data_IF_012926979101
#
_entry.id   IF_012926979101
#
_cell.length_a   1.000
_cell.length_b   1.000
_cell.length_c   1.000
_cell.angle_alpha   90.00
_cell.angle_beta   90.00
_cell.angle_gamma   90.00
#
_symmetry.space_group_name_H-M   'P 1'
#
loop_
_entity.id
_entity.type
_entity.pdbx_description
1 polymer ?
#
# COMPACT_ATOMS: atom_id res chain seq x y z
N UNK A 1 4.11 30.34 18.30
CA UNK A 1 5.44 29.48 17.64
C UNK A 1 4.77 28.28 16.61
N UNK A 2 4.71 28.14 15.45
CA UNK A 2 4.44 27.18 14.29
C UNK A 2 5.45 26.39 13.83
N UNK A 3 5.58 24.87 14.22
CA UNK A 3 6.56 24.17 13.88
C UNK A 3 5.98 23.25 12.64
N UNK A 4 6.84 22.62 11.68
CA UNK A 4 7.04 21.68 11.10
C UNK A 4 7.88 20.93 11.89
N UNK A 5 7.17 19.76 11.42
CA UNK A 5 8.36 18.36 12.62
C UNK A 5 8.09 17.07 12.14
N UNK A 6 9.34 16.44 12.19
CA UNK A 6 9.32 15.06 11.79
C UNK A 6 10.39 14.13 12.83
N UNK A 7 10.65 13.07 13.22
CA UNK A 7 11.33 12.19 13.84
C UNK A 7 11.17 11.03 13.26
N UNK A 8 12.39 10.19 13.45
CA UNK A 8 13.02 8.70 13.66
C UNK A 8 12.99 7.97 14.36
N UNK A 9 12.24 6.45 14.18
CA UNK A 9 13.00 6.16 15.61
C UNK A 9 13.23 4.52 15.12
N UNK A 10 12.91 3.65 15.92
CA UNK A 10 13.49 2.37 15.86
C UNK A 10 12.75 1.39 15.45
N UNK A 11 11.27 1.19 14.89
CA UNK A 11 10.41 0.21 14.46
C UNK A 11 8.90 1.06 14.25
N UNK A 12 7.75 0.10 14.18
CA UNK A 12 6.64 0.74 13.98
C UNK A 12 5.65 0.95 15.42
N UNK A 13 5.02 1.62 15.44
CA UNK A 13 4.04 2.32 16.76
C UNK A 13 4.42 0.70 17.46
N UNK A 14 4.34 -0.77 17.27
CA UNK A 14 3.44 -1.69 18.75
C UNK A 14 5.29 -2.00 18.92
N UNK A 15 5.98 -1.77 18.03
CA UNK A 15 7.34 -1.91 18.38
C UNK A 15 8.71 -1.09 18.85
N UNK A 16 8.19 0.10 18.49
CA UNK A 16 8.95 1.41 18.81
C UNK A 16 8.87 1.53 20.32
N UNK A 17 10.56 1.60 20.71
CA UNK A 17 11.11 1.76 22.36
C UNK A 17 11.97 2.91 22.47
N UNK A 18 12.25 3.41 21.46
CA UNK A 18 13.20 4.64 20.96
C UNK A 18 12.94 5.64 19.64
N UNK A 19 13.05 7.18 20.00
CA UNK A 19 13.12 7.96 19.22
C UNK A 19 14.62 8.53 18.74
N UNK A 20 15.14 7.97 17.78
CA UNK A 20 16.63 8.78 17.38
C UNK A 20 17.19 9.83 17.17
N UNK A 21 15.92 10.96 16.49
CA UNK A 21 15.79 12.08 16.37
C UNK A 21 14.62 12.97 15.91
N UNK A 22 14.78 14.06 16.37
CA UNK A 22 13.70 15.17 15.99
C UNK A 22 14.13 16.31 15.77
N UNK A 23 13.61 16.98 14.30
CA UNK A 23 13.76 17.83 13.83
C UNK A 23 12.60 18.44 13.72
N UNK A 24 12.55 19.86 13.97
CA UNK A 24 11.66 21.07 13.77
C UNK A 24 12.14 22.03 13.06
N UNK A 25 11.09 22.49 11.97
CA UNK A 25 11.33 24.04 11.54
C UNK A 25 10.32 24.75 12.10
N UNK A 26 11.06 25.98 12.15
CA UNK A 26 10.16 26.98 12.94
C UNK A 26 9.57 27.76 11.34
N UNK A 27 8.35 27.82 10.88
CA UNK A 27 8.10 28.68 9.87
C UNK A 27 7.72 29.97 9.69
N UNK A 28 7.98 30.82 11.01
CA UNK A 28 7.92 32.28 11.06
C UNK A 28 9.97 32.50 10.22
N UNK A 29 10.58 32.33 11.45
CA UNK A 29 11.92 32.62 11.28
C UNK A 29 12.51 31.25 9.91
N UNK A 30 11.88 30.28 9.61
CA UNK A 30 12.18 29.50 8.56
C UNK A 30 13.84 28.66 9.32
N UNK A 31 13.88 28.89 10.27
CA UNK A 31 14.86 28.36 11.07
C UNK A 31 14.51 26.65 10.98
N UNK A 32 15.88 25.63 10.98
CA UNK A 32 16.07 24.48 11.43
C UNK A 32 16.02 24.10 12.82
N UNK A 33 15.50 23.59 13.55
CA UNK A 33 15.81 23.31 14.41
C UNK A 33 16.27 21.50 15.32
N UNK A 34 17.45 21.27 15.71
CA UNK A 34 17.71 20.61 15.78
C UNK A 34 18.12 20.30 17.42
N UNK A 35 17.69 19.49 17.99
CA UNK A 35 17.82 19.70 19.51
C UNK A 35 17.34 17.93 20.06
N UNK A 36 17.78 17.90 21.68
CA UNK A 36 17.32 16.54 22.25
C UNK A 36 15.96 16.46 22.23
N UNK A 37 15.25 14.91 22.76
CA UNK A 37 14.31 14.70 22.36
C UNK A 37 13.26 15.58 23.24
N UNK A 38 13.56 15.91 24.17
CA UNK A 38 12.83 16.73 25.53
C UNK A 38 12.69 17.87 25.16
N UNK A 39 13.84 18.72 24.51
CA UNK A 39 13.58 19.93 24.07
C UNK A 39 12.49 20.27 23.12
N UNK A 40 12.98 19.25 22.42
CA UNK A 40 11.47 18.95 20.73
C UNK A 40 10.17 19.36 21.43
N UNK A 41 10.60 18.02 22.64
CA UNK A 41 9.29 18.02 23.22
C UNK A 41 8.81 19.22 23.75
N UNK A 42 9.13 19.64 24.96
CA UNK A 42 9.60 21.26 25.19
C UNK A 42 8.76 22.26 23.71
N UNK A 43 9.34 22.11 23.01
CA UNK A 43 8.92 23.52 21.87
C UNK A 43 7.16 22.87 21.14
N UNK A 44 7.58 21.99 20.87
CA UNK A 44 6.21 21.02 20.35
C UNK A 44 4.93 21.08 21.18
N UNK A 45 5.14 21.39 22.82
CA UNK A 45 3.69 21.12 23.76
C UNK A 45 3.61 22.88 23.78
N UNK A 46 4.52 23.74 23.85
CA UNK A 46 4.03 25.16 23.83
C UNK A 46 3.87 25.79 22.18
N UNK A 47 3.67 25.03 21.42
CA UNK A 47 3.35 25.17 19.97
C UNK A 47 1.51 25.86 19.67
N UNK A 48 1.89 26.91 18.80
CA UNK A 48 -0.03 27.08 18.51
C UNK A 48 -0.02 25.95 17.60
N UNK A 49 0.45 25.86 16.50
CA UNK A 49 0.35 24.71 15.11
C UNK A 49 2.09 24.05 15.02
N UNK A 50 1.49 22.86 14.84
CA UNK A 50 2.10 21.91 15.01
C UNK A 50 1.75 21.30 13.02
N UNK A 51 2.79 20.80 12.35
CA UNK A 51 2.58 20.48 11.11
C UNK A 51 3.72 19.22 10.56
N UNK A 52 3.17 18.31 10.34
CA UNK A 52 3.80 16.91 10.06
C UNK A 52 2.95 16.22 8.60
N UNK A 53 3.86 15.12 8.36
CA UNK A 53 3.26 14.17 6.88
C UNK A 53 2.77 13.04 7.58
N UNK A 54 1.71 12.71 7.81
CA UNK A 54 1.21 11.37 8.56
C UNK A 54 1.14 11.60 10.49
N UNK A 55 2.01 12.83 11.05
CA UNK A 55 2.17 12.98 12.13
C UNK A 55 0.79 12.24 13.31
N UNK A 56 -0.52 12.21 12.81
CA UNK A 56 -1.89 11.76 13.76
C UNK A 56 -1.99 10.42 13.44
N UNK A 57 -1.06 9.59 12.48
CA UNK A 57 -1.40 8.40 12.55
C UNK A 57 0.24 7.46 13.00
N UNK A 58 1.18 8.41 13.40
CA UNK A 58 2.65 7.75 13.47
C UNK A 58 3.06 8.43 14.80
N UNK A 59 3.58 10.04 15.28
CA UNK A 59 4.59 10.79 15.29
C UNK A 59 3.81 11.26 16.77
N UNK A 60 2.73 11.99 16.51
CA UNK A 60 1.91 12.06 18.06
C UNK A 60 1.84 10.88 18.74
N UNK A 61 0.98 9.82 18.61
CA UNK A 61 1.06 8.67 19.07
C UNK A 61 2.45 7.93 19.66
N UNK A 62 3.58 8.01 18.79
CA UNK A 62 4.87 7.49 18.86
C UNK A 62 4.99 8.64 20.54
N UNK A 63 5.44 10.05 20.44
CA UNK A 63 5.94 10.62 21.20
C UNK A 63 4.44 10.37 22.92
N UNK A 64 3.25 9.91 22.37
CA UNK A 64 2.38 9.89 23.68
C UNK A 64 2.70 8.48 24.21
N UNK A 65 3.09 7.81 23.43
CA UNK A 65 3.56 5.48 23.63
C UNK A 65 4.60 6.00 24.91
N UNK A 66 5.58 7.13 24.53
CA UNK A 66 6.94 6.95 24.92
C UNK A 66 7.24 7.64 25.99
N UNK A 67 6.82 9.28 25.87
CA UNK A 67 7.13 10.34 26.28
C UNK A 67 5.68 10.92 27.26
N UNK A 68 4.37 10.02 27.42
CA UNK A 68 3.58 10.92 27.45
C UNK A 68 3.10 12.48 27.12
N UNK A 69 3.50 12.63 26.28
CA UNK A 69 3.53 13.93 25.00
C UNK A 69 1.58 14.20 24.85
N UNK A 70 1.69 15.69 25.50
CA UNK A 70 0.68 16.37 25.61
C UNK A 70 0.58 17.58 25.09
N UNK A 71 -0.25 17.84 24.01
CA UNK A 71 -0.44 19.42 23.45
C UNK A 71 -1.68 19.95 23.49
N UNK A 72 -1.57 20.84 23.43
CA UNK A 72 -3.18 21.97 23.07
C UNK A 72 -2.42 22.68 21.58
N UNK A 73 -1.91 22.39 20.92
CA UNK A 73 -1.52 22.86 19.72
C UNK A 73 -2.52 22.04 18.49
N UNK A 74 -3.17 23.10 17.46
CA UNK A 74 -3.52 22.98 16.31
C UNK A 74 -2.58 21.84 15.53
N UNK A 75 -2.98 20.20 15.45
CA UNK A 75 -2.41 19.47 14.43
C UNK A 75 -2.86 19.52 13.32
N UNK A 76 -1.69 20.23 11.94
CA UNK A 76 -2.09 19.59 10.65
C UNK A 76 -0.86 18.96 10.01
N UNK A 77 -2.06 17.78 9.40
CA UNK A 77 -1.52 16.66 9.00
C UNK A 77 -1.29 16.51 6.99
N UNK A 78 -0.37 16.72 6.80
CA UNK A 78 0.07 17.00 5.15
C UNK A 78 -0.65 15.71 4.40
N UNK A 79 -0.72 14.90 4.85
CA UNK A 79 -1.13 13.85 4.21
C UNK A 79 -2.23 13.38 4.46
N UNK A 80 -3.46 13.99 5.32
CA UNK A 80 -4.73 14.25 5.62
C UNK A 80 -4.80 15.12 4.49
N UNK A 81 -4.52 16.31 4.60
CA UNK A 81 -4.65 17.66 3.77
C UNK A 81 -4.51 17.22 1.97
N UNK A 82 -3.93 16.21 1.86
CA UNK A 82 -3.18 15.81 0.26
C UNK A 82 -4.21 15.51 -0.14
N UNK A 83 -4.90 14.36 0.61
CA UNK A 83 -5.83 13.14 0.08
C UNK A 83 -7.04 13.92 -0.23
N UNK A 84 -7.55 15.06 0.60
CA UNK A 84 -8.35 15.77 0.55
C UNK A 84 -8.36 16.57 -0.72
N UNK A 85 -7.69 16.98 -0.83
CA UNK A 85 -7.28 18.47 -1.65
C UNK A 85 -7.09 18.05 -3.23
N UNK A 86 -6.26 16.76 -3.60
CA UNK A 86 -5.92 16.14 -4.61
C UNK A 86 -6.25 14.48 -4.35
N UNK A 87 -7.69 14.44 -4.60
CA UNK A 87 -7.87 13.10 -4.63
C UNK A 87 -7.94 11.93 -5.10
N UNK A 88 -7.63 12.51 -6.64
CA UNK A 88 -6.81 11.80 -7.76
C UNK A 88 -5.82 12.59 -8.78
N UNK A 89 -4.71 11.95 -8.51
CA UNK A 89 -3.41 12.58 -9.08
C UNK A 89 -3.08 11.58 -10.40
N UNK A 90 -4.01 10.61 -11.01
CA UNK A 90 -3.64 9.66 -11.83
C UNK A 90 -3.40 10.47 -13.20
N UNK A 91 -4.02 11.09 -13.65
CA UNK A 91 -3.66 11.47 -14.94
C UNK A 91 -2.23 12.78 -14.79
N UNK A 92 -2.41 13.44 -13.80
CA UNK A 92 -1.40 14.03 -13.65
C UNK A 92 0.20 13.37 -13.41
N UNK A 93 0.49 12.38 -12.36
CA UNK A 93 1.47 11.35 -12.37
C UNK A 93 1.88 10.84 -13.57
N UNK A 94 0.55 10.37 -14.43
CA UNK A 94 0.88 9.81 -15.94
C UNK A 94 1.64 10.61 -16.88
N UNK A 95 1.62 11.91 -16.66
CA UNK A 95 2.07 12.89 -17.93
C UNK A 95 3.79 12.82 -17.14
N UNK A 96 3.62 12.88 -15.59
CA UNK A 96 4.90 12.70 -14.75
C UNK A 96 6.02 11.56 -15.32
N UNK A 97 5.13 10.58 -15.64
CA UNK A 97 6.43 8.88 -15.93
C UNK A 97 6.77 9.49 -17.46
N UNK A 98 5.82 10.19 -18.13
CA UNK A 98 6.57 10.21 -19.43
C UNK A 98 7.51 11.53 -19.51
N UNK A 99 7.31 12.63 -18.86
CA UNK A 99 7.87 13.76 -18.53
C UNK A 99 9.32 13.59 -17.94
N UNK A 100 9.78 13.17 -16.85
CA UNK A 100 10.39 12.91 -15.92
C UNK A 100 10.81 11.87 -15.03
N UNK A 101 10.04 10.75 -15.81
CA UNK A 101 10.42 9.60 -15.17
C UNK A 101 9.87 9.05 -14.01
N UNK A 102 8.80 9.53 -13.68
CA UNK A 102 8.72 9.42 -12.29
C UNK A 102 7.79 8.17 -12.37
N UNK A 103 8.17 7.82 -10.77
CA UNK A 103 8.02 6.11 -10.72
C UNK A 103 6.94 5.28 -10.59
N UNK A 104 6.08 4.67 -11.33
CA UNK A 104 4.77 4.11 -11.72
C UNK A 104 4.22 3.69 -10.22
N UNK A 105 4.98 3.15 -9.57
CA UNK A 105 4.75 2.53 -8.31
C UNK A 105 4.17 3.56 -7.19
N UNK A 106 4.37 5.25 -7.58
CA UNK A 106 3.99 5.98 -7.23
C UNK A 106 2.79 7.07 -7.01
N UNK A 107 2.25 6.70 -8.93
CA UNK A 107 1.57 7.16 -8.97
C UNK A 107 0.28 6.84 -8.26
N UNK A 108 -0.74 8.16 -8.26
CA UNK A 108 -2.05 8.42 -6.96
C UNK A 108 -1.17 8.05 -6.12
N UNK A 109 -0.16 8.63 -4.96
CA UNK A 109 0.40 7.88 -3.94
C UNK A 109 0.65 9.27 -3.03
N UNK A 110 -0.02 10.09 -2.02
CA UNK A 110 0.03 10.69 -1.31
C UNK A 110 1.36 10.74 -0.21
N UNK A 111 1.94 9.59 0.00
CA UNK A 111 3.30 9.26 0.45
C UNK A 111 4.60 10.73 0.72
N UNK A 112 5.41 11.20 1.21
CA UNK A 112 6.51 12.29 1.40
C UNK A 112 7.20 11.82 0.26
N UNK A 113 8.02 10.62 -0.14
CA UNK A 113 8.44 10.29 -1.65
C UNK A 113 7.68 10.74 -2.83
N UNK A 114 6.77 10.43 -2.63
CA UNK A 114 5.74 10.89 -3.91
C UNK A 114 5.52 12.60 -3.94
N UNK A 115 5.36 12.98 -2.75
CA UNK A 115 5.32 14.33 -2.94
C UNK A 115 7.12 15.20 -3.11
N UNK A 116 8.03 14.70 -2.61
CA UNK A 116 9.20 15.12 -2.56
C UNK A 116 9.31 15.15 -4.57
N UNK A 117 9.18 14.19 -5.03
CA UNK A 117 9.34 14.42 -6.64
C UNK A 117 8.46 15.01 -7.37
N UNK A 118 7.42 15.37 -7.07
CA UNK A 118 6.23 16.33 -7.41
C UNK A 118 6.80 18.02 -7.23
N UNK A 119 7.57 18.09 -6.11
CA UNK A 119 7.34 19.35 -5.75
C UNK A 119 9.27 19.87 -6.10
N UNK A 120 9.96 18.53 -6.91
CA UNK A 120 10.92 19.25 -7.45
C UNK A 120 12.29 18.89 -5.96
N UNK A 121 11.80 18.40 -4.67
CA UNK A 121 13.23 18.59 -3.89
C UNK A 121 12.99 16.59 -3.42
N UNK A 122 13.05 16.06 -4.18
CA UNK A 122 13.84 14.59 -3.85
C UNK A 122 14.37 14.20 -2.33
N UNK A 123 13.25 13.26 -1.69
CA UNK A 123 13.98 12.68 -0.90
C UNK A 123 15.01 11.08 -1.11
N UNK A 124 15.91 11.81 -0.35
CA UNK A 124 16.93 10.49 -0.47
C UNK A 124 16.53 9.27 -0.04
N UNK A 125 16.08 8.31 -0.52
CA UNK A 125 16.06 7.01 0.28
C UNK A 125 18.14 6.53 1.12
N UNK A 126 17.76 6.23 2.34
CA UNK A 126 18.61 5.59 3.42
C UNK A 126 18.16 4.29 3.18
N UNK A 127 19.22 3.27 2.91
CA UNK A 127 19.34 1.89 3.03
C UNK A 127 20.17 1.42 4.54
N UNK A 128 19.73 1.35 5.88
CA UNK A 128 20.18 1.45 7.28
C UNK A 128 19.45 0.89 7.97
N UNK A 129 19.86 0.23 9.34
CA UNK A 129 19.34 -0.41 10.49
C UNK A 129 18.91 0.36 10.98
N UNK A 130 17.69 0.54 11.14
CA UNK A 130 16.80 1.41 11.74
C UNK A 130 16.56 1.32 13.63
N UNK A 131 17.40 -0.06 13.93
CA UNK A 131 17.65 -0.17 15.56
C UNK A 131 18.38 0.34 16.08
N UNK A 132 19.57 1.31 15.35
CA UNK A 132 20.67 2.05 15.70
C UNK A 132 20.31 3.19 15.07
N UNK A 133 21.21 4.89 15.70
CA UNK A 133 21.16 6.05 15.33
C UNK A 133 21.77 5.83 14.27
N UNK A 134 22.12 6.92 13.21
CA UNK A 134 23.14 6.87 12.09
C UNK A 134 22.97 8.94 12.21
N UNK A 135 24.10 9.26 11.65
CA UNK A 135 23.95 10.79 11.43
C UNK A 135 23.24 10.69 10.50
N UNK A 136 23.07 9.78 9.12
CA UNK A 136 22.39 9.99 8.00
C UNK A 136 20.61 9.62 8.26
N UNK A 137 20.14 9.48 9.40
CA UNK A 137 19.04 9.59 9.84
C UNK A 137 18.61 10.67 10.01
N UNK A 138 19.53 11.50 10.60
CA UNK A 138 19.36 12.55 11.17
C UNK A 138 19.00 14.05 10.19
N UNK A 139 20.12 13.06 8.77
CA UNK A 139 19.69 14.91 7.84
C UNK A 139 18.77 13.83 6.77
N UNK A 140 18.34 12.41 6.77
CA UNK A 140 16.73 12.31 6.30
C UNK A 140 15.71 13.01 6.87
N UNK A 141 15.86 12.99 8.27
CA UNK A 141 14.72 13.76 9.11
C UNK A 141 14.90 15.13 8.36
N UNK A 142 15.87 15.65 8.78
CA UNK A 142 16.25 17.36 7.94
C UNK A 142 15.47 17.25 6.87
N UNK A 143 15.46 16.47 5.72
CA UNK A 143 15.07 16.42 4.70
C UNK A 143 13.81 16.20 4.43
N UNK A 144 13.21 15.35 5.24
CA UNK A 144 11.31 15.44 5.32
C UNK A 144 11.11 16.43 5.75
N UNK A 145 11.21 17.12 6.72
CA UNK A 145 11.19 18.77 7.41
C UNK A 145 10.91 19.37 6.44
N UNK A 146 11.78 19.82 5.16
CA UNK A 146 11.82 20.58 4.32
C UNK A 146 11.01 20.13 3.09
N UNK A 147 10.76 18.83 3.08
CA UNK A 147 9.45 18.54 1.99
C UNK A 147 8.71 18.88 2.22
N UNK A 148 8.28 18.60 3.70
CA UNK A 148 6.79 18.87 4.72
C UNK A 148 6.70 20.40 4.45
N UNK A 149 7.25 21.21 5.09
CA UNK A 149 7.19 22.46 4.80
C UNK A 149 6.93 22.83 3.49
N UNK A 150 7.59 22.83 2.32
CA UNK A 150 7.59 22.86 0.58
C UNK A 150 5.99 22.47 0.48
N UNK A 151 5.50 21.17 0.85
CA UNK A 151 3.84 21.09 0.32
C UNK A 151 3.16 21.70 1.32
N UNK A 152 3.46 21.92 2.93
CA UNK A 152 2.57 22.76 3.40
C UNK A 152 2.31 24.30 2.49
N UNK A 153 3.28 24.71 2.03
CA UNK A 153 3.18 26.18 1.39
C UNK A 153 2.69 25.71 0.18
N UNK A 154 2.50 24.98 -0.64
CA UNK A 154 1.50 24.66 -1.56
C UNK A 154 0.56 24.22 -1.29
N UNK A 155 0.15 23.60 0.05
CA UNK A 155 -1.65 23.11 0.50
C UNK A 155 -2.01 24.83 0.81
N UNK A 156 -1.26 26.05 1.18
CA UNK A 156 -1.63 27.23 1.85
C UNK A 156 -2.13 27.80 0.69
N UNK A 157 -1.53 27.59 -0.78
CA UNK A 157 -2.18 28.21 -1.91
C UNK A 157 -3.25 27.45 -2.44
N UNK A 158 -4.01 27.14 -2.01
CA UNK A 158 -5.11 26.05 -2.42
C UNK A 158 -6.10 26.52 -1.77
N UNK A 159 -7.62 27.06 -2.79
CA UNK A 159 -8.47 27.78 -2.15
C UNK A 159 -9.67 26.01 -1.40
N UNK A 160 -9.58 26.01 -0.58
CA UNK A 160 -9.71 25.29 0.98
C UNK A 160 -10.72 25.30 2.02
N UNK A 161 -12.12 25.14 1.78
CA UNK A 161 -12.82 25.22 2.96
C UNK A 161 -12.40 24.89 3.92
N UNK A 162 -12.00 25.55 5.33
CA UNK A 162 -11.48 25.76 6.74
C UNK A 162 -11.59 24.54 7.24
N UNK A 163 -13.32 24.09 6.99
CA UNK A 163 -14.11 23.32 7.78
C UNK A 163 -13.80 22.00 7.00
N UNK A 164 -13.97 21.83 6.11
CA UNK A 164 -13.37 20.52 5.73
C UNK A 164 -12.32 20.01 6.08
N UNK A 165 -11.06 20.67 6.27
CA UNK A 165 -9.74 19.90 6.70
C UNK A 165 -10.35 19.74 7.94
N UNK A 166 -10.66 20.77 8.84
CA UNK A 166 -11.12 20.40 10.14
C UNK A 166 -11.83 18.90 10.59
N UNK A 167 -12.45 18.49 9.72
CA UNK A 167 -13.25 17.31 9.89
C UNK A 167 -12.29 16.41 9.58
N UNK A 168 -11.52 16.51 8.29
CA UNK A 168 -10.95 15.21 8.05
C UNK A 168 -9.59 14.88 9.17
N UNK A 169 -9.27 15.99 9.29
CA UNK A 169 -8.07 15.89 10.63
C UNK A 169 -8.88 15.09 12.14
N UNK A 170 -10.29 15.49 12.23
CA UNK A 170 -10.64 14.79 13.59
C UNK A 170 -11.04 13.92 13.51
N UNK A 171 -11.49 13.40 12.48
CA UNK A 171 -11.57 11.68 11.25
C UNK A 171 -10.53 10.80 11.75
N UNK A 172 -9.55 11.78 11.13
CA UNK A 172 -8.02 10.99 11.02
C UNK A 172 -7.39 10.94 12.50
N UNK A 173 -7.68 11.51 13.40
CA UNK A 173 -7.75 10.92 14.62
C UNK A 173 -8.34 10.26 15.23
N UNK A 174 -9.85 9.78 15.22
CA UNK A 174 -10.71 8.78 15.64
C UNK A 174 -10.28 7.86 15.00
N UNK A 175 -9.96 7.75 13.70
CA UNK A 175 -9.20 6.53 12.68
C UNK A 175 -8.20 6.03 13.44
N UNK A 176 -7.09 6.70 13.76
CA UNK A 176 -5.86 6.52 14.69
C UNK A 176 -6.09 5.31 15.89
N UNK A 177 -6.70 6.31 16.83
CA UNK A 177 -7.16 5.59 18.24
C UNK A 177 -7.66 4.18 18.40
N UNK A 178 -9.28 4.00 17.12
CA UNK A 178 -9.43 2.58 16.40
C UNK A 178 -8.11 2.13 15.93
N UNK A 179 -7.71 2.27 15.07
CA UNK A 179 -6.20 0.98 14.56
C UNK A 179 -5.55 1.01 15.87
N UNK A 180 -5.16 2.05 16.83
CA UNK A 180 -4.50 1.18 18.03
C UNK A 180 -5.09 0.67 19.27
N UNK A 181 -6.18 0.55 19.27
CA UNK A 181 -6.91 0.21 19.75
C UNK A 181 -7.25 -1.25 19.13
N UNK A 182 -7.19 -1.42 18.04
CA UNK A 182 -7.54 -2.70 16.95
C UNK A 182 -9.39 -3.05 17.50
N UNK A 183 -9.54 -4.45 17.09
CA UNK A 183 -11.07 -4.83 17.07
C UNK A 183 -10.78 -6.31 17.35
N UNK A 184 -11.76 -6.81 18.06
CA UNK A 184 -11.45 -8.12 18.51
C UNK A 184 -11.59 -9.43 17.42
N UNK A 185 -10.73 -10.35 17.48
CA UNK A 185 -10.66 -11.25 16.34
C UNK A 185 -10.88 -12.43 16.56
N UNK A 186 -11.29 -13.57 16.63
CA UNK A 186 -11.52 -14.82 17.18
C UNK A 186 -10.60 -15.45 16.14
N UNK A 187 -9.18 -15.92 16.71
CA UNK A 187 -8.09 -16.48 15.99
C UNK A 187 -8.61 -18.12 16.21
N UNK A 188 -9.21 -18.78 17.13
CA UNK A 188 -9.74 -20.20 16.75
C UNK A 188 -10.30 -20.08 15.58
N UNK A 189 -11.61 -19.53 15.66
CA UNK A 189 -12.51 -19.53 14.44
C UNK A 189 -12.28 -19.65 13.18
N UNK A 190 -10.94 -18.46 12.94
CA UNK A 190 -10.48 -18.15 11.82
C UNK A 190 -10.09 -19.37 11.47
N UNK A 191 -8.73 -20.00 12.51
CA UNK A 191 -8.13 -21.11 12.09
C UNK A 191 -8.59 -22.02 11.82
N UNK A 192 -10.03 -22.37 12.06
CA UNK A 192 -10.61 -23.50 12.11
C UNK A 192 -11.02 -23.41 10.53
N UNK A 193 -12.07 -22.42 10.26
CA UNK A 193 -12.39 -21.87 8.96
C UNK A 193 -11.36 -22.25 7.77
N UNK A 194 -10.10 -21.49 7.96
CA UNK A 194 -9.06 -21.27 7.34
C UNK A 194 -8.65 -22.79 6.98
N UNK A 195 -8.39 -23.59 7.65
CA UNK A 195 -8.30 -25.12 7.60
C UNK A 195 -9.43 -25.99 7.18
N UNK A 196 -10.64 -25.58 7.19
CA UNK A 196 -11.73 -26.28 6.43
C UNK A 196 -11.58 -25.52 4.91
N UNK A 197 -11.47 -24.24 4.91
CA UNK A 197 -11.27 -23.86 3.00
C UNK A 197 -10.26 -24.33 2.78
N UNK A 198 -9.11 -24.38 2.87
CA UNK A 198 -7.90 -24.90 2.07
C UNK A 198 -8.09 -26.53 1.91
N UNK A 199 -8.70 -26.90 2.96
CA UNK A 199 -8.85 -28.52 2.63
C UNK A 199 -10.13 -28.59 1.49
N UNK A 200 -10.53 -28.07 1.58
CA UNK A 200 -12.16 -27.53 0.30
C UNK A 200 -11.45 -28.02 -0.98
N UNK A 201 -10.74 -26.51 -0.64
CA UNK A 201 -9.71 -26.00 -2.17
C UNK A 201 -8.70 -26.88 -2.67
N UNK A 202 -7.76 -27.93 -1.37
CA UNK A 202 -7.33 -28.84 -2.29
C UNK A 202 -7.86 -29.86 -2.41
N UNK A 203 -8.98 -30.04 -2.18
CA UNK A 203 -9.91 -31.54 -2.42
C UNK A 203 -10.37 -31.11 -4.18
N UNK A 204 -10.76 -29.77 -4.35
CA UNK A 204 -11.41 -29.26 -5.56
C UNK A 204 -9.94 -29.58 -6.84
N UNK A 205 -8.85 -29.16 -5.95
CA UNK A 205 -7.56 -29.14 -7.08
C UNK A 205 -7.36 -30.78 -7.27
N UNK A 206 -7.49 -31.28 -6.43
CA UNK A 206 -7.29 -32.85 -6.84
C UNK A 206 -8.53 -33.70 -8.08
N UNK A 207 -9.27 -33.25 -7.82
CA UNK A 207 -10.51 -33.65 -8.66
C UNK A 207 -10.49 -32.92 -10.22
N UNK A 208 -10.20 -32.07 -10.30
CA UNK A 208 -9.33 -30.64 -11.20
C UNK A 208 -8.23 -31.72 -11.97
N UNK A 209 -7.88 -32.41 -11.26
CA UNK A 209 -6.31 -32.57 -12.31
C UNK A 209 -6.45 -34.06 -12.13
N UNK A 210 -7.25 -34.61 -11.58
CA UNK A 210 -7.55 -36.28 -12.41
C UNK A 210 -8.70 -36.04 -13.40
N UNK A 211 -9.45 -35.19 -13.30
CA UNK A 211 -10.53 -34.65 -14.46
C UNK A 211 -9.49 -34.71 -15.88
N UNK A 212 -8.16 -33.22 -15.64
CA UNK A 212 -7.85 -32.96 -16.34
C UNK A 212 -6.49 -33.59 -16.60
N UNK A 213 -6.45 -34.82 -17.05
CA UNK A 213 -5.12 -35.49 -16.79
C UNK A 213 -4.06 -34.53 -17.84
N UNK A 214 -2.96 -34.53 -17.38
CA UNK A 214 -1.52 -34.26 -18.25
C UNK A 214 -1.90 -34.16 -19.48
N UNK A 215 -1.43 -32.87 -20.48
CA UNK A 215 -0.77 -33.07 -21.88
C UNK A 215 0.30 -33.29 -22.07
N UNK A 216 0.53 -34.13 -23.09
CA UNK A 216 2.10 -34.35 -23.57
C UNK A 216 1.80 -33.28 -24.92
N UNK A 217 2.50 -32.04 -25.04
CA UNK A 217 2.71 -31.05 -25.97
C UNK A 217 3.86 -32.10 -26.60
N UNK A 218 4.09 -32.27 -28.45
CA UNK A 218 5.49 -32.30 -28.75
C UNK A 218 5.95 -31.27 -29.31
N UNK A 219 7.07 -31.18 -28.93
CA UNK A 219 8.83 -29.77 -29.19
C UNK A 219 8.82 -29.81 -30.58
N UNK A 220 9.14 -29.18 -31.60
CA UNK A 220 10.41 -29.11 -32.36
C UNK A 220 11.16 -27.93 -32.30
N UNK A 221 12.51 -27.83 -32.57
CA UNK A 221 13.31 -26.53 -32.80
C UNK A 221 13.21 -25.57 -33.75
N UNK A 222 12.81 -24.64 -33.40
CA UNK A 222 12.13 -23.31 -34.21
C UNK A 222 13.25 -23.40 -35.10
N UNK A 223 14.89 -23.21 -34.75
CA UNK A 223 16.16 -23.20 -35.37
C UNK A 223 16.38 -24.17 -36.61
N UNK A 224 15.86 -25.49 -35.74
CA UNK A 224 16.80 -26.46 -36.49
C UNK A 224 15.78 -28.01 -37.27
N UNK A 225 14.70 -27.50 -37.06
CA UNK A 225 13.50 -28.07 -37.44
C UNK A 225 13.76 -29.63 -36.68
N UNK A 226 14.41 -30.20 -35.57
CA UNK A 226 14.36 -31.22 -35.18
C UNK A 226 13.61 -31.47 -34.17
N UNK A 227 13.14 -32.55 -33.37
CA UNK A 227 12.53 -33.15 -32.59
C UNK A 227 12.81 -32.89 -30.97
N UNK A 228 12.43 -32.02 -30.02
CA UNK A 228 12.42 -31.63 -28.86
C UNK A 228 12.51 -32.46 -27.81
N UNK A 229 12.69 -32.61 -26.60
CA UNK A 229 11.75 -33.72 -25.68
C UNK A 229 10.34 -32.92 -25.64
N UNK A 230 9.41 -33.91 -25.63
CA UNK A 230 8.15 -34.06 -25.55
C UNK A 230 7.78 -33.12 -23.85
N UNK A 231 7.17 -32.11 -24.18
CA UNK A 231 6.90 -31.08 -22.67
C UNK A 231 5.30 -31.99 -22.20
N UNK A 232 5.78 -32.25 -20.63
CA UNK A 232 4.09 -32.70 -19.73
C UNK A 232 3.71 -31.68 -19.53
N UNK A 233 2.25 -31.55 -19.77
CA UNK A 233 2.10 -29.89 -19.15
C UNK A 233 0.42 -30.57 -18.12
N UNK A 234 0.89 -30.53 -16.84
CA UNK A 234 -0.34 -30.80 -15.59
C UNK A 234 -1.35 -29.82 -15.96
N UNK A 235 -2.32 -29.82 -15.34
CA UNK A 235 -3.74 -29.18 -15.38
C UNK A 235 -3.13 -28.12 -14.09
N UNK A 236 -3.67 -26.70 -14.17
CA UNK A 236 -3.54 -25.90 -13.57
C UNK A 236 -5.17 -25.12 -13.13
N UNK A 237 -5.92 -25.25 -12.29
CA UNK A 237 -7.23 -24.65 -11.56
C UNK A 237 -7.03 -23.44 -11.54
N UNK A 238 -6.19 -22.95 -11.55
CA UNK A 238 -5.91 -21.13 -11.61
C UNK A 238 -5.42 -20.36 -12.51
N UNK A 239 -5.06 -21.43 -13.48
CA UNK A 239 -5.13 -20.86 -15.05
C UNK A 239 -5.68 -20.90 -15.94
N UNK A 240 -6.28 -19.50 -16.17
CA UNK A 240 -7.46 -19.30 -17.19
C UNK A 240 -7.63 -19.27 -18.17
N UNK A 241 -6.19 -20.09 -19.38
CA UNK A 241 -6.11 -20.18 -20.10
C UNK A 241 -5.90 -21.96 -20.22
N UNK A 242 -5.66 -22.45 -19.42
CA UNK A 242 -5.49 -23.90 -19.60
C UNK A 242 -7.16 -24.26 -19.36
N UNK A 243 -7.70 -23.50 -18.50
CA UNK A 243 -9.65 -24.05 -18.27
C UNK A 243 -10.25 -23.45 -19.25
N UNK A 244 -9.91 -22.69 -20.19
CA UNK A 244 -10.77 -22.47 -21.36
C UNK A 244 -10.10 -23.61 -22.47
N UNK A 245 -8.81 -23.67 -22.63
CA UNK A 245 -8.62 -24.93 -23.56
C UNK A 245 -8.97 -26.06 -23.13
N UNK A 246 -8.99 -26.45 -21.84
CA UNK A 246 -9.62 -27.86 -21.44
C UNK A 246 -11.30 -27.82 -22.15
N UNK A 247 -12.01 -26.88 -21.51
CA UNK A 247 -13.23 -26.55 -21.59
C UNK A 247 -13.90 -26.83 -23.03
N UNK A 248 -13.25 -26.25 -23.81
CA UNK A 248 -13.06 -26.31 -24.97
C UNK A 248 -13.12 -27.64 -25.82
N UNK A 249 -12.06 -28.12 -25.26
CA UNK A 249 -11.95 -29.61 -26.03
C UNK A 249 -12.86 -30.89 -25.29
N UNK A 250 -13.16 -31.01 -23.94
CA UNK A 250 -13.95 -31.78 -23.07
C UNK A 250 -15.26 -31.46 -23.88
N UNK A 251 -16.21 -30.02 -23.69
CA UNK A 251 -17.31 -29.53 -23.85
C UNK A 251 -17.52 -29.43 -25.19
N UNK A 252 -16.56 -29.20 -26.09
CA UNK A 252 -17.20 -28.16 -27.41
C UNK A 252 -17.58 -26.61 -26.55
N UNK A 253 -17.00 -25.88 -26.16
CA UNK A 253 -17.57 -24.66 -25.24
C UNK A 253 -16.75 -23.97 -26.02
N UNK A 254 -17.79 -23.10 -26.56
CA UNK A 254 -17.42 -21.36 -27.62
C UNK A 254 -17.45 -20.13 -26.44
N UNK A 255 -16.21 -19.92 -26.34
CA UNK A 255 -16.30 -18.45 -25.61
C UNK A 255 -17.33 -17.27 -26.09
N UNK A 256 -18.27 -16.82 -25.30
CA UNK A 256 -19.27 -15.57 -25.68
C UNK A 256 -18.60 -13.94 -25.15
N UNK A 257 -17.43 -14.39 -24.31
CA UNK A 257 -16.87 -13.34 -23.69
C UNK A 257 -15.63 -13.25 -23.97
N UNK A 258 -14.49 -12.07 -23.75
CA UNK A 258 -13.05 -12.28 -24.81
C UNK A 258 -12.75 -11.01 -23.40
N UNK A 259 -11.42 -10.84 -23.15
CA UNK A 259 -10.85 -10.21 -22.54
C UNK A 259 -10.56 -9.14 -23.39
N UNK A 260 -9.70 -7.78 -22.95
CA UNK A 260 -9.45 -6.70 -24.12
C UNK A 260 -8.13 -7.16 -25.00
N UNK A 261 -7.46 -8.27 -24.69
CA UNK A 261 -6.15 -9.01 -25.17
C UNK A 261 -6.87 -10.16 -26.07
N UNK A 262 -8.30 -10.01 -26.35
CA UNK A 262 -8.69 -11.25 -27.34
C UNK A 262 -8.62 -12.51 -26.60
N UNK A 263 -8.01 -13.23 -25.48
CA UNK A 263 -8.69 -14.52 -24.99
C UNK A 263 -10.05 -14.28 -24.45
N UNK A 264 -10.62 -16.02 -24.27
CA UNK A 264 -11.29 -16.20 -23.66
C UNK A 264 -11.62 -16.02 -21.99
N UNK A 265 -12.52 -14.97 -21.84
CA UNK A 265 -12.49 -14.37 -20.30
C UNK A 265 -13.25 -15.99 -19.83
N UNK A 266 -12.31 -16.07 -18.17
CA UNK A 266 -12.49 -17.46 -17.49
C UNK A 266 -12.75 -16.46 -16.21
N UNK A 267 -13.50 -16.11 -15.44
CA UNK A 267 -13.98 -15.85 -14.53
C UNK A 267 -15.14 -16.50 -13.44
N UNK A 268 -15.53 -16.57 -12.53
CA UNK A 268 -16.61 -16.94 -11.42
C UNK A 268 -18.14 -16.43 -12.12
N UNK A 269 -18.22 -15.24 -12.91
CA UNK A 269 -19.81 -15.09 -13.53
C UNK A 269 -19.74 -16.00 -14.76
N UNK A 270 -18.72 -16.45 -15.61
CA UNK A 270 -18.60 -16.86 -16.67
C UNK A 270 -18.86 -18.61 -16.50
N UNK A 271 -17.81 -19.17 -15.57
CA UNK A 271 -17.73 -20.27 -14.94
C UNK A 271 -19.41 -20.62 -14.52
N UNK A 272 -19.97 -19.87 -13.57
CA UNK A 272 -20.86 -20.31 -12.86
C UNK A 272 -22.45 -20.05 -14.16
N UNK A 273 -22.17 -19.26 -15.25
CA UNK A 273 -22.92 -19.83 -16.50
C UNK A 273 -23.09 -20.75 -17.43
N UNK A 274 -22.47 -21.49 -16.96
CA UNK A 274 -22.13 -22.64 -17.60
C UNK A 274 -22.72 -24.27 -16.99
N UNK A 275 -23.36 -25.13 -17.69
CA UNK A 275 -23.86 -26.19 -17.21
C UNK A 275 -23.18 -27.07 -16.77
N UNK A 276 -21.61 -26.83 -16.81
CA UNK A 276 -20.71 -27.85 -16.47
C UNK A 276 -20.19 -28.46 -15.22
N UNK A 277 -20.11 -29.62 -15.02
CA UNK A 277 -20.10 -29.88 -13.72
C UNK A 277 -18.23 -29.05 -13.44
N UNK A 278 -17.61 -29.45 -13.76
CA UNK A 278 -16.20 -29.12 -13.93
C UNK A 278 -15.97 -27.01 -13.11
N UNK A 279 -17.09 -26.68 -14.42
CA UNK A 279 -16.89 -25.43 -14.30
C UNK A 279 -17.93 -24.53 -12.85
N UNK A 280 -18.63 -25.10 -12.39
CA UNK A 280 -19.16 -25.06 -10.88
C UNK A 280 -18.22 -24.81 -9.93
N UNK A 281 -17.51 -26.20 -10.37
CA UNK A 281 -15.90 -26.24 -9.23
C UNK A 281 -15.04 -25.84 -9.47
N UNK A 282 -14.71 -25.59 -10.50
CA UNK A 282 -13.50 -24.11 -10.92
C UNK A 282 -14.02 -22.67 -10.26
N UNK A 283 -15.52 -22.63 -10.66
CA UNK A 283 -15.61 -20.73 -9.90
C UNK A 283 -15.51 -21.52 -8.41
N UNK A 284 -15.87 -22.02 -7.46
CA UNK A 284 -15.91 -22.58 -6.16
C UNK A 284 -14.34 -22.26 -5.41
N UNK A 285 -13.36 -23.18 -6.57
CA UNK A 285 -11.72 -23.08 -6.57
C UNK A 285 -11.19 -21.67 -6.13
N UNK A 286 -11.81 -20.55 -7.27
CA UNK A 286 -11.68 -19.43 -7.51
C UNK A 286 -12.42 -18.48 -6.49
N UNK A 287 -13.14 -18.77 -5.75
CA UNK A 287 -13.54 -18.27 -4.93
C UNK A 287 -12.99 -18.43 -3.60
N UNK A 288 -12.62 -19.67 -3.34
CA UNK A 288 -11.98 -20.26 -2.12
C UNK A 288 -10.24 -19.60 -2.54
N UNK A 289 -9.82 -19.37 -3.25
CA UNK A 289 -8.16 -18.68 -3.59
C UNK A 289 -8.23 -17.40 -3.64
N UNK A 290 -9.36 -17.13 -3.42
CA UNK A 290 -8.95 -15.27 -3.30
C UNK A 290 -9.24 -15.04 -1.78
N UNK A 291 -9.45 -15.81 -1.06
CA UNK A 291 -9.70 -16.27 0.62
C UNK A 291 -8.52 -16.75 1.36
#
# INVERSE_FOLDING_TARGET
MKYVFDLESNGLYNEVSTIHCIVLKDIESNKVIQVGVNEALKLLSEAELIIGHNIIKYDIPVLKKLYGFKTKAKVFDTLVATRLIWSDLTDSDMKRVHTINYPRNLVNRHSLKAWGIRLGNYKQQIDTDWSVFTPEMLEYCVQDVEVTHTLYQKILGQKILGQSLDIEHAVAELISRQEIYGVMFDKEKATKLYAELSSERNNIKKEMEETFKPITIKRVSEKTGKPLKDKVVEFNPSSRRQIADRLKTKYNWKPTVFTNDGLPKVDDTVLTSLDFPEAKLLARYFLLEKR
#
